data_IF_283208371951
#
_entry.id   IF_283208371951
#
_cell.length_a   1.000
_cell.length_b   1.000
_cell.length_c   1.000
_cell.angle_alpha   90.00
_cell.angle_beta   90.00
_cell.angle_gamma   90.00
#
_symmetry.space_group_name_H-M   'P 1'
#
loop_
_entity.id
_entity.type
_entity.pdbx_description
1 polymer ?
#
# COMPACT_ATOMS: atom_id res chain seq x y z
N UNK A 1 18.68 -10.19 -28.09
CA UNK A 1 17.81 -11.00 -27.62
C UNK A 1 17.52 -10.35 -26.64
N UNK A 2 16.12 -9.74 -26.37
CA UNK A 2 15.52 -9.03 -25.41
C UNK A 2 15.61 -9.97 -24.17
N UNK A 3 16.17 -9.02 -23.23
CA UNK A 3 16.67 -10.35 -21.79
C UNK A 3 14.85 -10.80 -21.14
N UNK A 4 15.44 -12.01 -20.43
CA UNK A 4 14.28 -12.84 -19.45
C UNK A 4 13.51 -11.91 -18.71
N UNK A 5 14.23 -11.18 -17.79
CA UNK A 5 13.62 -10.40 -16.82
C UNK A 5 12.68 -9.53 -17.83
N UNK A 6 12.62 -8.78 -18.87
CA UNK A 6 11.82 -7.44 -19.27
C UNK A 6 10.59 -8.44 -19.67
N UNK A 7 10.77 -9.64 -20.49
CA UNK A 7 9.72 -10.35 -20.57
C UNK A 7 8.97 -11.54 -19.68
N UNK A 8 9.35 -11.39 -18.58
CA UNK A 8 8.72 -11.68 -17.07
C UNK A 8 8.24 -10.72 -16.55
N UNK A 9 9.02 -9.15 -16.33
CA UNK A 9 8.11 -8.50 -15.68
C UNK A 9 6.90 -7.80 -16.50
N UNK A 10 7.20 -7.80 -17.65
CA UNK A 10 6.13 -7.89 -18.82
C UNK A 10 4.81 -8.60 -18.80
N UNK A 11 4.83 -9.83 -18.28
CA UNK A 11 3.66 -10.85 -18.47
C UNK A 11 3.10 -11.02 -17.03
N UNK A 12 4.02 -10.53 -16.00
CA UNK A 12 3.57 -10.07 -14.63
C UNK A 12 2.70 -8.90 -14.56
N UNK A 13 3.06 -7.96 -15.46
CA UNK A 13 2.00 -6.30 -15.37
C UNK A 13 0.97 -6.95 -16.01
N UNK A 14 1.08 -7.98 -17.28
CA UNK A 14 -0.06 -8.27 -17.99
C UNK A 14 -1.31 -9.13 -16.83
N UNK A 15 -0.47 -10.05 -15.89
CA UNK A 15 -1.82 -11.26 -15.50
C UNK A 15 -2.12 -10.07 -13.67
N UNK A 16 -1.19 -9.35 -13.66
CA UNK A 16 -2.12 -8.17 -12.48
C UNK A 16 -2.61 -7.49 -13.08
N UNK A 17 -2.55 -6.69 -13.95
CA UNK A 17 -3.47 -5.48 -14.85
C UNK A 17 -5.27 -6.06 -15.08
N UNK A 18 -5.06 -7.71 -15.60
CA UNK A 18 -5.93 -7.93 -15.76
C UNK A 18 -7.03 -8.78 -14.62
N UNK A 19 -6.25 -9.02 -13.75
CA UNK A 19 -6.73 -9.05 -12.20
C UNK A 19 -7.19 -7.71 -11.63
N UNK A 20 -6.52 -6.53 -11.70
CA UNK A 20 -6.85 -5.40 -11.38
C UNK A 20 -8.10 -4.99 -11.30
N UNK A 21 -8.10 -5.29 -13.10
CA UNK A 21 -9.51 -4.69 -13.81
C UNK A 21 -10.50 -5.35 -13.24
N UNK A 22 -10.41 -6.85 -12.89
CA UNK A 22 -11.26 -7.74 -12.65
C UNK A 22 -11.90 -7.34 -11.42
N UNK A 23 -11.17 -7.06 -10.36
CA UNK A 23 -11.31 -6.61 -8.86
C UNK A 23 -12.01 -5.66 -8.98
N UNK A 24 -12.19 -4.06 -10.09
CA UNK A 24 -12.73 -2.95 -10.31
C UNK A 24 -13.92 -3.35 -10.56
N UNK A 25 -14.39 -4.21 -12.13
CA UNK A 25 -15.64 -4.92 -12.35
C UNK A 25 -16.58 -5.42 -11.26
N UNK A 26 -16.13 -6.44 -10.09
CA UNK A 26 -16.72 -6.96 -9.09
C UNK A 26 -16.86 -5.94 -8.00
N UNK A 27 -16.49 -4.68 -7.77
CA UNK A 27 -16.78 -3.88 -6.60
C UNK A 27 -18.05 -3.22 -7.33
N UNK A 28 -18.06 -2.75 -8.53
CA UNK A 28 -18.98 -2.24 -8.96
C UNK A 28 -20.50 -2.72 -9.19
N UNK A 29 -20.38 -4.43 -9.57
CA UNK A 29 -21.22 -5.49 -9.86
C UNK A 29 -21.94 -5.76 -8.58
N UNK A 30 -21.03 -5.37 -7.24
CA UNK A 30 -21.24 -6.23 -5.85
C UNK A 30 -21.67 -7.58 -5.68
N UNK A 31 -21.85 -7.68 -4.50
CA UNK A 31 -22.02 -9.16 -4.21
C UNK A 31 -23.22 -10.22 -4.66
N UNK A 32 -23.98 -9.57 -5.54
CA UNK A 32 -25.25 -10.57 -6.02
C UNK A 32 -25.67 -11.47 -5.30
N UNK A 33 -26.09 -12.70 -5.29
CA UNK A 33 -27.12 -13.55 -5.14
C UNK A 33 -26.19 -14.86 -4.24
N UNK A 34 -24.65 -14.57 -4.02
CA UNK A 34 -23.80 -15.34 -3.46
C UNK A 34 -22.72 -14.21 -2.89
N UNK A 35 -23.17 -13.62 -1.79
CA UNK A 35 -21.99 -12.71 -1.06
C UNK A 35 -20.80 -13.57 -0.39
N UNK A 36 -20.87 -15.16 0.47
CA UNK A 36 -19.83 -15.53 0.75
C UNK A 36 -18.40 -15.85 -0.43
N UNK A 37 -19.25 -16.72 -1.51
CA UNK A 37 -18.43 -16.83 -2.83
C UNK A 37 -17.29 -15.43 -2.90
N UNK A 38 -18.78 -14.01 -2.63
CA UNK A 38 -17.89 -12.84 -3.79
C UNK A 38 -17.00 -11.93 -2.76
N UNK A 39 -17.21 -11.82 -1.16
CA UNK A 39 -16.12 -11.62 -0.32
C UNK A 39 -15.21 -12.58 -0.50
N UNK A 40 -15.08 -14.13 -0.73
CA UNK A 40 -13.92 -15.26 -0.43
C UNK A 40 -13.07 -14.60 -2.07
N UNK A 41 -13.87 -13.95 -3.09
CA UNK A 41 -12.61 -13.92 -4.08
C UNK A 41 -12.00 -12.96 -4.23
N UNK A 42 -12.75 -11.46 -3.45
CA UNK A 42 -12.12 -10.34 -3.29
C UNK A 42 -11.02 -10.77 -2.41
N UNK A 43 -11.29 -11.21 -1.16
CA UNK A 43 -9.91 -11.65 -0.50
C UNK A 43 -8.79 -12.91 -1.07
N UNK A 44 -8.92 -13.58 -1.76
CA UNK A 44 -7.73 -14.08 -2.38
C UNK A 44 -6.98 -13.06 -4.07
N UNK A 45 -7.88 -12.14 -4.16
CA UNK A 45 -7.34 -11.08 -5.29
C UNK A 45 -6.86 -10.01 -4.52
N UNK A 46 -6.82 -9.98 -2.89
CA UNK A 46 -6.00 -8.72 -2.50
C UNK A 46 -4.61 -9.56 -1.99
N UNK A 47 -4.88 -10.96 -1.73
CA UNK A 47 -3.87 -11.75 -0.65
C UNK A 47 -2.88 -11.84 -1.85
N UNK A 48 -2.94 -12.28 -3.20
CA UNK A 48 -2.47 -12.14 -4.20
C UNK A 48 -1.57 -11.30 -4.65
N UNK A 49 -2.11 -9.81 -4.56
CA UNK A 49 -1.50 -8.70 -4.57
C UNK A 49 -0.65 -8.37 -3.83
N UNK A 50 -0.64 -8.83 -1.83
CA UNK A 50 0.35 -8.80 -1.11
C UNK A 50 1.39 -9.45 -1.28
N UNK A 51 1.14 -11.08 -2.14
CA UNK A 51 1.66 -12.29 -2.09
C UNK A 51 3.15 -12.34 -3.05
N UNK A 52 2.39 -11.60 -3.79
CA UNK A 52 3.59 -11.99 -5.25
C UNK A 52 3.95 -10.49 -5.61
N UNK A 53 3.05 -9.37 -6.31
CA UNK A 53 3.37 -8.38 -6.68
C UNK A 53 4.29 -7.91 -5.43
N UNK A 54 4.04 -7.81 -4.40
CA UNK A 54 4.38 -6.78 -3.18
C UNK A 54 6.00 -7.34 -2.80
N UNK A 55 6.01 -9.16 -2.72
CA UNK A 55 6.68 -9.43 -1.79
C UNK A 55 8.10 -10.29 -2.72
N UNK A 56 8.01 -10.38 -4.04
CA UNK A 56 8.69 -11.05 -5.00
C UNK A 56 8.98 -10.10 -5.99
N UNK A 57 8.17 -9.42 -6.85
CA UNK A 57 7.85 -8.45 -8.06
C UNK A 57 8.73 -7.44 -7.75
N UNK A 58 8.26 -6.83 -7.02
CA UNK A 58 8.62 -5.20 -6.49
C UNK A 58 10.26 -5.13 -5.98
N UNK A 59 10.26 -6.12 -4.90
CA UNK A 59 12.10 -5.65 -4.37
C UNK A 59 12.88 -6.37 -5.14
N UNK A 60 12.64 -6.96 -6.31
CA UNK A 60 13.95 -7.30 -7.24
C UNK A 60 13.90 -6.07 -8.60
N UNK A 61 12.47 -5.30 -8.90
CA UNK A 61 13.03 -4.16 -9.09
C UNK A 61 13.44 -2.92 -8.38
N UNK A 62 13.10 -2.48 -7.04
CA UNK A 62 13.98 -1.83 -6.31
C UNK A 62 15.57 -2.24 -5.83
N UNK A 63 15.67 -3.19 -5.98
CA UNK A 63 17.07 -3.47 -5.40
C UNK A 63 18.11 -4.35 -6.32
N UNK A 64 17.53 -4.74 -7.74
CA UNK A 64 18.36 -5.14 -8.88
C UNK A 64 18.38 -4.36 -9.94
N UNK A 65 17.03 -3.93 -10.64
CA UNK A 65 17.10 -2.92 -11.67
C UNK A 65 17.26 -1.62 -11.41
N UNK A 66 15.96 -0.99 -11.02
CA UNK A 66 16.56 0.24 -10.54
C UNK A 66 17.62 1.00 -9.78
N UNK A 67 18.62 0.51 -9.04
CA UNK A 67 19.75 1.10 -9.27
C UNK A 67 20.55 1.25 -10.12
N UNK A 68 20.47 0.49 -10.84
CA UNK A 68 21.52 0.16 -12.33
C UNK A 68 21.18 0.95 -13.28
N UNK A 69 19.73 1.39 -13.43
CA UNK A 69 18.97 2.43 -14.26
C UNK A 69 19.37 3.54 -14.00
N UNK A 70 19.24 3.96 -12.46
CA UNK A 70 19.53 5.14 -12.21
C UNK A 70 20.99 5.51 -12.34
N UNK A 71 21.84 4.71 -12.27
CA UNK A 71 23.74 5.02 -12.30
C UNK A 71 23.45 5.65 -13.48
N UNK A 72 23.17 4.79 -15.12
CA UNK A 72 23.38 4.60 -16.25
C UNK A 72 22.72 5.98 -16.86
N UNK A 73 21.44 6.36 -16.29
CA UNK A 73 20.39 7.02 -17.31
C UNK A 73 19.80 7.84 -15.96
N UNK A 74 20.15 8.95 -15.34
CA UNK A 74 20.22 10.01 -14.22
C UNK A 74 18.97 10.88 -14.33
N UNK A 75 18.64 10.68 -15.57
CA UNK A 75 17.50 11.21 -15.95
C UNK A 75 16.05 10.67 -15.80
N UNK A 76 16.33 9.88 -15.26
CA UNK A 76 15.37 8.27 -14.75
C UNK A 76 15.25 8.45 -12.83
N UNK A 77 15.68 9.45 -12.76
CA UNK A 77 16.80 9.16 -10.64
C UNK A 77 15.07 9.69 -10.34
N UNK A 78 14.30 10.44 -10.60
CA UNK A 78 13.25 10.92 -9.84
C UNK A 78 12.21 10.38 -10.03
N UNK A 79 12.37 9.77 -10.84
CA UNK A 79 11.05 8.57 -11.15
C UNK A 79 11.15 7.19 -10.38
N UNK A 80 12.51 7.21 -10.85
CA UNK A 80 12.60 5.68 -9.90
C UNK A 80 12.74 5.86 -8.17
N UNK A 81 12.53 7.23 -7.76
CA UNK A 81 13.06 7.61 -6.45
C UNK A 81 11.20 7.67 -6.00
N UNK A 82 10.56 7.74 -6.99
CA UNK A 82 8.43 8.19 -7.21
C UNK A 82 8.41 6.80 -7.00
N UNK A 83 9.06 5.94 -7.81
CA UNK A 83 8.65 4.32 -7.41
C UNK A 83 8.86 3.25 -6.37
N UNK A 84 10.18 3.93 -6.18
CA UNK A 84 10.32 3.49 -4.50
C UNK A 84 9.85 3.66 -3.45
N UNK A 85 9.42 4.51 -3.54
CA UNK A 85 8.39 5.29 -2.48
C UNK A 85 6.92 4.69 -2.99
N UNK A 86 6.11 3.98 -3.96
CA UNK A 86 5.38 3.50 -4.32
C UNK A 86 5.27 2.05 -3.92
N UNK A 87 6.50 1.51 -3.89
CA UNK A 87 6.99 0.30 -3.70
C UNK A 87 6.63 0.29 -2.22
N UNK A 88 7.46 0.80 -1.07
CA UNK A 88 7.61 1.63 0.11
C UNK A 88 6.24 0.88 1.08
N UNK A 89 5.06 1.66 0.05
CA UNK A 89 3.77 2.14 0.84
C UNK A 89 2.86 0.55 0.06
N UNK A 90 3.08 0.04 -0.84
CA UNK A 90 2.26 -1.05 -1.49
C UNK A 90 1.30 -1.78 -0.22
N UNK A 91 2.26 -2.55 0.30
CA UNK A 91 1.84 -3.56 1.55
C UNK A 91 0.96 -2.73 2.71
N UNK A 92 1.40 -1.38 2.89
CA UNK A 92 0.20 -0.89 3.66
C UNK A 92 -1.39 -0.29 2.77
N UNK A 93 -1.34 0.06 1.67
CA UNK A 93 -2.03 0.27 0.87
C UNK A 93 -2.81 -0.99 0.71
N UNK A 94 -2.47 -2.01 0.57
CA UNK A 94 -3.12 -3.60 0.43
C UNK A 94 -3.80 -3.68 1.82
N UNK A 95 -3.13 -4.17 2.71
CA UNK A 95 -3.85 -4.04 3.92
C UNK A 95 -4.73 -3.19 4.52
N UNK A 96 -4.86 -2.09 4.10
CA UNK A 96 -5.66 -0.81 4.15
C UNK A 96 -6.90 -1.18 3.15
N UNK A 97 -7.17 -1.88 2.05
CA UNK A 97 -8.10 -2.44 1.47
C UNK A 97 -8.55 -3.71 2.09
N UNK A 98 -7.43 -4.80 2.78
CA UNK A 98 -8.45 -5.85 3.29
C UNK A 98 -8.91 -5.13 4.54
N UNK A 99 -8.96 -4.43 5.10
CA UNK A 99 -9.24 -3.85 6.36
C UNK A 99 -10.85 -3.67 5.83
N UNK A 100 -11.15 -2.42 4.79
CA UNK A 100 -12.08 -1.78 4.11
C UNK A 100 -13.15 -2.76 3.91
N UNK A 101 -12.31 -4.42 2.97
CA UNK A 101 -13.29 -5.26 2.82
C UNK A 101 -14.04 -6.07 4.36
N UNK A 102 -13.06 -6.57 5.30
CA UNK A 102 -13.80 -6.96 5.95
C UNK A 102 -14.45 -6.19 6.89
N UNK A 103 -14.56 -4.99 6.58
CA UNK A 103 -15.65 -3.71 7.44
C UNK A 103 -17.04 -4.17 6.48
N UNK A 104 -17.07 -3.69 5.31
CA UNK A 104 -17.64 -4.23 4.45
C UNK A 104 -18.56 -5.57 5.10
N UNK A 105 -17.95 -6.78 4.91
CA UNK A 105 -18.50 -8.55 4.54
C UNK A 105 -19.05 -7.79 6.55
N UNK A 106 -18.48 -7.32 7.53
CA UNK A 106 -19.18 -7.49 8.68
C UNK A 106 -20.10 -6.65 9.56
N UNK A 107 -19.87 -5.00 8.84
CA UNK A 107 -20.78 -4.63 9.31
C UNK A 107 -21.98 -3.93 7.73
N UNK A 108 -22.18 -4.81 6.74
CA UNK A 108 -22.74 -4.63 5.54
C UNK A 108 -22.63 -3.05 4.69
N UNK A 109 -23.54 -3.26 3.90
CA UNK A 109 -23.11 -2.10 2.96
C UNK A 109 -23.02 -0.46 3.20
N UNK A 110 -23.52 -0.50 4.55
CA UNK A 110 -22.77 0.85 5.21
C UNK A 110 -21.52 1.47 4.89
N UNK A 111 -20.73 0.16 4.51
CA UNK A 111 -18.92 0.10 4.26
C UNK A 111 -18.77 0.22 3.12
N UNK A 112 -19.65 -0.43 2.33
CA UNK A 112 -19.21 -0.52 0.60
C UNK A 112 -18.49 1.17 0.32
N UNK A 113 -19.37 1.65 0.22
CA UNK A 113 -18.68 3.04 -0.39
C UNK A 113 -17.50 3.00 -0.22
N UNK A 114 -17.05 3.37 0.93
CA UNK A 114 -15.69 3.64 1.36
C UNK A 114 -14.41 2.31 1.18
N UNK A 115 -14.90 1.31 0.70
CA UNK A 115 -14.42 0.24 0.54
C UNK A 115 -14.41 0.62 -1.12
N UNK A 116 -15.16 0.96 -1.92
CA UNK A 116 -15.49 1.15 -3.38
C UNK A 116 -14.27 2.26 -3.83
N UNK A 117 -14.65 3.47 -3.11
CA UNK A 117 -13.61 4.37 -3.11
C UNK A 117 -12.07 4.26 -2.96
N UNK A 118 -11.65 3.61 -1.88
CA UNK A 118 -10.96 3.41 -1.35
C UNK A 118 -9.59 2.36 -2.91
N UNK A 119 -10.84 1.21 -3.74
CA UNK A 119 -10.05 0.53 -4.48
C UNK A 119 -10.09 1.17 -5.59
N UNK A 120 -10.89 1.88 -6.00
CA UNK A 120 -10.92 3.10 -7.26
C UNK A 120 -9.45 3.46 -7.12
N UNK A 121 -9.44 4.65 -6.31
CA UNK A 121 -7.81 4.91 -5.81
C UNK A 121 -7.09 4.19 -5.96
N UNK A 122 -6.67 3.03 -5.22
CA UNK A 122 -5.40 1.71 -5.30
C UNK A 122 -5.53 1.07 -7.02
N UNK A 123 -6.45 1.01 -7.45
CA UNK A 123 -6.52 0.82 -9.22
C UNK A 123 -6.06 1.86 -10.24
N UNK A 124 -6.75 2.95 -9.97
CA UNK A 124 -5.81 3.76 -10.58
C UNK A 124 -4.21 4.23 -10.60
N UNK A 125 -3.85 4.31 -9.00
CA UNK A 125 -2.31 4.15 -8.36
C UNK A 125 -1.68 3.22 -9.36
N UNK A 126 -2.25 1.96 -8.84
CA UNK A 126 -1.28 1.02 -9.86
C UNK A 126 -1.20 0.51 -10.95
N UNK A 127 -2.23 0.98 -11.59
CA UNK A 127 -1.92 1.27 -13.68
C UNK A 127 -1.05 2.03 -13.78
N UNK A 128 -1.23 3.12 -13.08
CA UNK A 128 -0.29 4.34 -13.37
C UNK A 128 0.98 3.67 -13.04
N UNK A 129 1.35 3.21 -12.15
CA UNK A 129 2.66 2.76 -11.81
C UNK A 129 3.64 1.88 -12.52
N UNK A 130 2.36 0.56 -12.97
CA UNK A 130 3.39 -0.34 -13.92
C UNK A 130 3.29 0.65 -15.49
N UNK A 131 2.65 1.23 -15.39
CA UNK A 131 2.34 2.52 -16.80
C UNK A 131 4.05 3.01 -17.03
N UNK A 132 4.59 3.66 -15.95
CA UNK A 132 5.62 4.28 -15.92
C UNK A 132 6.64 3.50 -15.80
N UNK A 133 6.75 2.30 -15.48
CA UNK A 133 7.79 1.05 -15.32
C UNK A 133 8.04 1.19 -17.14
N UNK A 134 6.91 0.43 -17.73
CA UNK A 134 6.79 -0.27 -18.70
C UNK A 134 7.23 1.06 -19.94
N UNK A 135 6.83 2.20 -19.90
CA UNK A 135 6.97 3.01 -21.23
C UNK A 135 8.01 4.00 -20.59
N UNK A 136 8.79 3.77 -19.25
CA UNK A 136 10.13 5.09 -18.84
C UNK A 136 11.13 4.17 -18.45
N UNK A 137 10.78 3.16 -17.81
CA UNK A 137 12.15 2.68 -17.35
C UNK A 137 12.58 1.67 -17.61
N UNK A 138 11.71 0.86 -18.22
CA UNK A 138 11.94 -0.44 -19.12
C UNK A 138 12.80 -0.15 -20.14
N UNK A 139 11.98 0.85 -21.40
CA UNK A 139 12.96 1.17 -22.28
C UNK A 139 14.19 2.06 -22.36
N UNK A 140 14.72 2.92 -20.98
CA UNK A 140 15.90 3.15 -20.16
C UNK A 140 16.78 2.06 -19.95
N UNK A 141 16.30 0.72 -19.35
CA UNK A 141 17.17 -0.09 -19.01
C UNK A 141 18.12 -1.11 -20.14
N UNK A 142 16.63 -1.03 -21.14
CA UNK A 142 17.37 -1.79 -22.47
C UNK A 142 18.51 -0.78 -22.82
N UNK A 143 18.03 0.27 -23.15
CA UNK A 143 19.29 1.12 -24.06
C UNK A 143 20.57 1.09 -23.07
N UNK A 144 20.66 1.04 -21.60
CA UNK A 144 21.93 1.58 -21.15
C UNK A 144 22.37 -0.03 -20.23
N UNK A 145 20.99 -0.60 -19.74
CA UNK A 145 22.41 -1.72 -19.55
C UNK A 145 23.13 -2.82 -20.12
N UNK A 146 24.08 -3.09 -19.55
CA UNK A 146 25.40 -4.03 -20.16
C UNK A 146 24.51 -5.68 -20.12
N UNK A 147 25.21 -6.53 -20.95
CA UNK A 147 25.03 -7.66 -20.59
C UNK A 147 25.59 -8.55 -19.13
N UNK A 148 25.91 -7.84 -18.71
CA UNK A 148 26.52 -8.58 -17.29
C UNK A 148 25.50 -7.75 -16.47
N UNK A 149 24.84 -6.87 -16.34
CA UNK A 149 24.11 -6.41 -15.50
C UNK A 149 22.53 -7.33 -15.90
N UNK A 150 22.55 -7.71 -16.82
CA UNK A 150 21.14 -8.39 -17.38
C UNK A 150 21.69 -9.60 -17.08
N UNK A 151 22.04 -10.31 -17.27
CA UNK A 151 22.74 -11.80 -16.19
C UNK A 151 22.46 -11.91 -15.04
N UNK A 152 22.87 -10.57 -14.17
CA UNK A 152 22.29 -10.87 -12.93
C UNK A 152 20.54 -10.65 -12.45
N UNK A 153 19.98 -10.00 -13.33
CA UNK A 153 18.54 -9.60 -13.46
C UNK A 153 17.97 -10.51 -13.71
N UNK A 154 18.37 -11.48 -14.94
CA UNK A 154 17.63 -12.28 -15.27
C UNK A 154 17.59 -13.70 -14.30
N UNK A 155 18.94 -13.43 -13.95
CA UNK A 155 19.02 -15.08 -12.91
C UNK A 155 17.66 -14.59 -11.68
N UNK A 156 17.51 -13.20 -11.60
CA UNK A 156 16.90 -13.35 -10.36
C UNK A 156 15.29 -13.31 -10.41
N UNK A 157 15.38 -12.44 -11.87
CA UNK A 157 13.95 -12.86 -12.30
C UNK A 157 13.29 -13.75 -13.02
N UNK A 158 13.91 -14.82 -13.42
CA UNK A 158 13.84 -16.05 -13.54
C UNK A 158 13.45 -17.41 -12.48
N UNK A 159 13.49 -16.46 -11.46
CA UNK A 159 13.24 -17.35 -10.21
C UNK A 159 11.35 -17.11 -9.98
N UNK A 160 10.90 -15.75 -10.38
CA UNK A 160 9.65 -15.38 -9.77
C UNK A 160 8.47 -16.33 -10.86
N UNK A 161 8.30 -17.41 -10.06
CA UNK A 161 7.43 -18.28 -10.30
C UNK A 161 5.75 -17.83 -10.11
N UNK A 162 5.27 -16.75 -10.93
CA UNK A 162 4.21 -16.49 -11.00
C UNK A 162 2.58 -17.40 -10.93
N UNK A 163 1.79 -17.54 -9.91
CA UNK A 163 0.90 -18.38 -10.32
C UNK A 163 -0.01 -18.07 -11.16
N UNK A 164 -0.15 -16.95 -11.29
CA UNK A 164 -1.44 -16.33 -12.74
C UNK A 164 -0.59 -16.49 -14.11
N UNK A 165 0.34 -16.59 -14.04
CA UNK A 165 1.01 -16.60 -15.72
C UNK A 165 0.62 -18.00 -16.07
N UNK A 166 -0.02 -19.01 -15.69
CA UNK A 166 -0.05 -20.32 -16.00
C UNK A 166 1.70 -21.26 -16.41
N UNK A 167 2.80 -20.45 -16.57
CA UNK A 167 3.99 -20.90 -17.06
C UNK A 167 4.85 -21.72 -15.52
N UNK A 168 4.58 -22.38 -14.57
CA UNK A 168 5.08 -22.50 -13.57
C UNK A 168 4.00 -23.19 -12.38
N UNK A 169 4.35 -24.55 -12.24
CA UNK A 169 3.58 -25.22 -10.88
C UNK A 169 3.19 -24.12 -9.52
N UNK A 170 1.89 -24.31 -10.22
CA UNK A 170 1.60 -23.73 -8.07
C UNK A 170 2.48 -23.88 -7.05
N UNK A 171 3.19 -22.95 -6.43
CA UNK A 171 4.07 -23.05 -5.29
C UNK A 171 3.44 -24.53 -4.24
N UNK A 172 3.31 -25.37 -3.54
CA UNK A 172 2.74 -26.86 -2.74
C UNK A 172 1.87 -25.92 -2.11
N UNK A 173 2.34 -24.79 -1.24
CA UNK A 173 2.15 -23.49 -0.28
C UNK A 173 0.96 -22.88 -0.82
N UNK A 174 0.73 -22.71 -1.89
CA UNK A 174 -0.81 -22.30 -2.37
C UNK A 174 -1.24 -22.84 -3.12
N UNK A 175 -1.50 -24.49 -3.22
CA UNK A 175 -2.35 -25.53 -3.42
C UNK A 175 -3.43 -26.04 -2.03
N UNK A 176 -4.32 -25.35 -2.62
CA UNK A 176 -5.39 -25.78 -1.21
C UNK A 176 -5.96 -27.41 -1.80
N UNK A 177 -5.68 -28.24 -2.70
CA UNK A 177 -5.79 -29.30 -2.76
C UNK A 177 -4.97 -30.24 -2.24
N UNK A 178 -3.64 -30.50 -1.18
CA UNK A 178 -3.34 -31.18 -0.65
C UNK A 178 -3.63 -31.98 0.65
N UNK A 179 -4.99 -32.13 0.72
CA UNK A 179 -5.59 -33.71 1.22
C UNK A 179 -6.04 -34.93 0.91
N UNK A 180 -5.74 -35.84 0.66
CA UNK A 180 -5.81 -36.91 0.06
C UNK A 180 -7.88 -37.11 0.48
N UNK A 181 -8.39 -36.82 -0.57
CA UNK A 181 -9.84 -37.48 -0.85
C UNK A 181 -10.09 -38.51 0.44
N UNK A 182 -10.24 -38.05 1.60
CA UNK A 182 -10.92 -39.89 2.75
C UNK A 182 -12.30 -38.80 2.85
N UNK A 183 -13.52 -40.05 2.21
CA UNK A 183 -14.88 -39.80 2.51
C UNK A 183 -15.25 -38.92 2.96
N UNK A 184 -16.28 -38.35 2.28
CA UNK A 184 -17.56 -37.78 2.47
C UNK A 184 -18.23 -37.21 3.98
N UNK A 185 -18.59 -36.34 4.44
CA UNK A 185 -19.60 -35.89 5.27
C UNK A 185 -19.62 -34.30 4.84
N UNK A 186 -20.29 -33.87 4.74
CA UNK A 186 -21.05 -32.31 4.30
C UNK A 186 -22.09 -32.31 5.25
N UNK A 187 -21.50 -31.80 6.18
CA UNK A 187 -22.18 -31.22 7.17
C UNK A 187 -21.61 -30.50 8.17
N UNK A 188 -21.78 -28.67 7.83
CA UNK A 188 -21.71 -27.94 8.99
C UNK A 188 -20.04 -27.14 8.88
N UNK A 189 -20.29 -25.80 8.56
CA UNK A 189 -19.11 -24.99 9.04
C UNK A 189 -17.67 -25.47 9.59
N UNK A 190 -17.01 -24.94 8.37
CA UNK A 190 -15.70 -24.80 8.09
C UNK A 190 -15.02 -23.03 7.93
N UNK A 191 -14.99 -21.85 9.20
CA UNK A 191 -14.72 -20.67 8.82
C UNK A 191 -13.15 -21.47 9.12
N UNK A 192 -12.02 -21.42 7.51
CA UNK A 192 -10.91 -21.27 7.88
C UNK A 192 -10.66 -20.38 7.19
N UNK A 193 -9.62 -19.24 7.45
CA UNK A 193 -8.51 -19.08 8.04
C UNK A 193 -8.32 -17.76 8.69
N UNK A 194 -8.68 -18.20 10.13
CA UNK A 194 -7.95 -17.25 10.93
C UNK A 194 -6.91 -17.83 12.01
N UNK A 195 -5.41 -18.49 11.64
CA UNK A 195 -4.66 -19.31 12.60
C UNK A 195 -3.08 -19.09 12.21
N UNK A 196 -2.51 -17.86 11.18
CA UNK A 196 -1.43 -18.21 11.01
C UNK A 196 -0.56 -15.94 11.74
N UNK A 197 -1.78 -15.61 11.87
CA UNK A 197 -1.47 -14.29 12.67
C UNK A 197 -1.27 -14.30 14.18
N UNK A 198 -1.37 -15.18 14.90
CA UNK A 198 -1.13 -15.63 16.10
C UNK A 198 0.17 -16.36 16.54
N UNK A 199 1.16 -17.27 15.71
CA UNK A 199 2.25 -17.97 15.74
C UNK A 199 3.33 -17.04 15.89
N UNK A 200 3.57 -16.42 15.29
CA UNK A 200 4.65 -15.04 15.02
C UNK A 200 4.63 -14.02 14.56
N UNK A 201 4.64 -13.54 16.03
CA UNK A 201 4.28 -11.63 16.07
C UNK A 201 5.75 -11.12 14.90
N UNK A 202 5.47 -10.28 14.02
CA UNK A 202 6.32 -9.90 13.23
C UNK A 202 7.39 -9.16 13.66
N UNK A 203 8.59 -9.19 13.65
CA UNK A 203 10.11 -8.85 14.49
C UNK A 203 10.25 -7.08 14.27
N UNK A 204 10.57 -6.39 15.67
CA UNK A 204 10.99 -5.92 15.64
C UNK A 204 12.03 -5.59 15.19
N UNK A 205 12.29 -5.50 13.73
CA UNK A 205 13.20 -5.54 12.77
C UNK A 205 13.98 -4.89 12.37
N UNK A 206 14.10 -3.29 13.06
CA UNK A 206 14.67 -2.10 12.27
C UNK A 206 16.01 -2.12 13.70
N UNK A 207 16.97 -2.84 12.48
CA UNK A 207 18.51 -2.24 13.52
C UNK A 207 18.66 -1.20 12.34
N UNK A 208 18.56 0.14 13.18
CA UNK A 208 19.32 1.28 12.42
C UNK A 208 20.53 1.39 12.93
N UNK A 209 21.64 1.48 12.77
CA UNK A 209 22.81 1.46 13.33
C UNK A 209 22.94 3.22 14.30
N UNK A 210 23.32 2.91 15.10
CA UNK A 210 22.78 3.88 16.33
C UNK A 210 24.60 4.84 15.61
N UNK A 211 23.95 5.98 15.11
CA UNK A 211 25.21 6.94 14.42
C UNK A 211 25.34 8.11 15.84
N UNK A 212 26.18 8.06 16.46
CA UNK A 212 26.70 8.44 17.70
C UNK A 212 26.81 9.82 17.08
N UNK A 213 26.46 11.74 16.99
CA UNK A 213 27.15 12.61 16.47
C UNK A 213 26.60 13.57 17.50
N UNK A 214 27.32 13.87 18.38
CA UNK A 214 27.33 14.88 19.43
C UNK A 214 26.95 16.10 18.37
N UNK A 215 25.85 17.40 18.98
CA UNK A 215 26.18 18.98 19.02
C UNK A 215 24.91 18.75 20.36
N UNK A 216 25.25 19.24 21.49
CA UNK A 216 25.35 20.69 21.89
C UNK A 216 24.51 20.84 22.50
N UNK A 217 24.23 21.48 23.94
CA UNK A 217 24.03 22.23 25.02
C UNK A 217 23.45 23.42 24.69
N UNK A 218 22.12 23.37 25.04
CA UNK A 218 21.08 24.52 25.57
C UNK A 218 19.95 23.87 26.31
N UNK A 219 19.85 23.27 27.40
CA UNK A 219 18.88 23.55 28.80
C UNK A 219 19.75 23.57 30.17
N UNK A 220 20.39 24.62 30.26
CA UNK A 220 20.61 24.37 32.22
C UNK A 220 20.63 25.99 32.02
N UNK A 221 19.67 26.24 32.47
CA UNK A 221 19.26 28.01 33.84
C UNK A 221 18.02 27.70 34.50
N UNK A 222 17.78 27.21 35.40
CA UNK A 222 16.55 27.10 36.00
C UNK A 222 16.92 27.27 37.07
N UNK A 223 17.20 27.58 38.12
CA UNK A 223 17.30 27.56 39.64
C UNK A 223 17.80 29.68 39.78
N UNK A 224 16.88 30.44 40.95
CA UNK A 224 17.17 30.76 41.72
C UNK A 224 17.42 32.64 41.15
N UNK A 225 16.20 33.31 41.39
CA UNK A 225 16.26 34.27 42.01
C UNK A 225 14.73 34.48 42.90
N UNK A 226 14.82 34.44 44.46
CA UNK A 226 13.44 35.43 45.09
C UNK A 226 14.11 36.23 45.27
N UNK A 227 12.87 37.57 45.60
CA UNK A 227 13.01 38.47 46.36
C UNK A 227 13.21 39.86 45.89
N UNK A 228 11.80 40.61 45.96
CA UNK A 228 11.91 41.73 46.12
C UNK A 228 10.91 43.24 45.92
N UNK A 229 9.96 43.59 46.57
CA UNK A 229 9.67 44.75 45.98
C UNK A 229 8.11 44.62 45.25
N UNK A 230 7.37 46.03 46.69
CA UNK A 230 5.97 45.73 47.42
C UNK A 230 5.02 47.16 46.19
N UNK A 231 3.72 46.60 45.86
CA UNK A 231 2.53 47.15 45.54
C UNK A 231 2.69 49.12 45.07
N UNK A 232 2.08 48.87 43.91
CA UNK A 232 0.81 50.07 43.99
C UNK A 232 -0.44 49.95 42.93
N UNK A 233 -1.63 50.37 43.23
CA UNK A 233 -2.36 50.51 41.75
C UNK A 233 -3.09 51.43 42.14
N UNK A 234 -3.80 52.28 40.45
CA UNK A 234 -4.57 53.16 40.34
C UNK A 234 -6.05 52.42 39.83
N UNK A 235 -6.93 51.80 40.05
CA UNK A 235 -8.64 52.55 39.87
C UNK A 235 -8.56 52.96 38.65
N UNK A 236 -9.68 52.79 38.18
CA UNK A 236 -10.68 53.11 37.11
C UNK A 236 -11.67 52.36 36.77
N UNK A 237 -12.80 52.46 37.18
CA UNK A 237 -14.16 51.86 36.63
C UNK A 237 -14.91 51.68 34.89
N UNK A 238 -15.70 51.42 34.72
CA UNK A 238 -16.59 50.05 35.27
C UNK A 238 -17.10 48.91 34.20
N UNK A 239 -17.70 47.55 33.91
CA UNK A 239 -18.20 47.46 33.43
C UNK A 239 -19.73 47.23 32.96
N UNK A 240 -20.47 47.76 32.35
CA UNK A 240 -22.29 47.27 32.13
C UNK A 240 -22.24 47.54 30.29
N UNK A 241 -22.85 46.96 29.68
CA UNK A 241 -24.26 45.54 30.06
C UNK A 241 -25.02 45.19 28.57
N UNK A 242 -24.83 43.94 28.81
CA UNK A 242 -25.96 43.75 27.44
C UNK A 242 -27.25 44.31 28.08
N UNK A 243 -27.94 45.15 26.97
CA UNK A 243 -29.09 45.38 25.77
C UNK A 243 -29.36 46.07 25.00
N UNK A 244 -30.13 45.41 24.28
CA UNK A 244 -30.77 46.16 22.93
C UNK A 244 -30.37 47.09 21.83
N UNK A 245 -30.49 46.91 20.65
CA UNK A 245 -30.89 47.31 19.79
C UNK A 245 -31.63 46.31 18.90
N UNK A 246 -32.80 46.26 18.40
CA UNK A 246 -33.81 45.56 17.58
C UNK A 246 -33.82 46.48 16.07
N UNK A 247 -34.37 45.57 15.07
CA UNK A 247 -34.89 46.01 13.83
C UNK A 247 -34.33 46.59 12.41
N UNK A 248 -34.77 45.60 11.78
CA UNK A 248 -34.91 46.69 10.05
C UNK A 248 -33.55 46.17 9.46
N UNK A 249 -33.86 46.03 8.23
CA UNK A 249 -34.90 45.55 7.51
C UNK A 249 -34.61 44.74 6.04
N UNK A 250 -34.97 43.61 5.81
CA UNK A 250 -34.45 43.07 4.29
C UNK A 250 -35.64 44.20 3.02
N UNK A 251 -35.24 44.11 2.07
CA UNK A 251 -35.88 44.36 0.77
C UNK A 251 -35.65 43.29 -0.12
N UNK A 252 -36.78 42.11 -0.82
CA UNK A 252 -37.00 41.78 -1.44
C UNK A 252 -37.68 42.40 -2.75
N UNK A 253 -37.49 41.93 -3.82
CA UNK A 253 -38.34 42.13 -5.28
C UNK A 253 -37.72 43.14 -6.32
N UNK A 254 -37.34 42.98 -7.81
CA UNK A 254 -38.28 42.48 -8.53
C UNK A 254 -37.47 42.02 -9.49
#
# INVERSE_FOLDING_TARGET
MEPSSIHIIRDEHTALAAMLRSLGMMVERGPGAHPQNYFDVLRAMLFYIDEYPERLHHPKETELLFPKVAERAPETAELIAQLDREHAMGEANVRQLQHLLLAWELLGESRREAFAVATKRFLGFYLEHMRLEETVILPAALKVLSAEDWQTIDAAFETNCDPLTGKYPCDPVYDPHREPRASADWTGRRLIWCAHWAEVPPSTGIKAPVMKLACSEATKTTTLATSSGRATRPMGMPAASLATLLERSLPTNA
#
